data_IF_430520718870
#
_entry.id   IF_430520718870
#
_cell.length_a   1.000
_cell.length_b   1.000
_cell.length_c   1.000
_cell.angle_alpha   90.00
_cell.angle_beta   90.00
_cell.angle_gamma   90.00
#
_symmetry.space_group_name_H-M   'P 1'
#
loop_
_entity.id
_entity.type
_entity.pdbx_description
1 polymer ?
#
# COMPACT_ATOMS: atom_id res chain seq x y z
N UNK A 1 2.14 24.79 -16.81
CA UNK A 1 1.88 24.83 -15.28
C UNK A 1 1.99 23.59 -14.74
N UNK A 2 3.14 24.10 -13.83
CA UNK A 2 4.03 23.14 -13.20
C UNK A 2 3.50 21.89 -12.39
N UNK A 3 3.32 20.53 -12.69
CA UNK A 3 2.65 19.30 -12.64
C UNK A 3 3.35 19.12 -11.44
N UNK A 4 2.55 18.97 -10.31
CA UNK A 4 2.85 19.02 -8.57
C UNK A 4 3.08 17.20 -8.58
N UNK A 5 3.83 16.70 -9.80
CA UNK A 5 3.70 15.23 -9.86
C UNK A 5 5.26 15.16 -9.14
N UNK A 6 6.05 15.96 -8.21
CA UNK A 6 7.30 15.67 -7.76
C UNK A 6 7.23 15.56 -6.29
N UNK A 7 5.95 16.46 -5.36
CA UNK A 7 6.18 15.77 -3.98
C UNK A 7 6.97 14.82 -3.04
N UNK A 8 7.58 14.00 -3.74
CA UNK A 8 8.47 12.72 -3.15
C UNK A 8 8.18 12.99 -1.36
N UNK A 9 7.26 11.89 -1.49
CA UNK A 9 7.32 11.53 -0.02
C UNK A 9 8.38 10.04 -0.35
N UNK A 10 9.74 10.39 0.44
CA UNK A 10 10.90 9.61 0.49
C UNK A 10 10.48 9.24 2.19
N UNK A 11 10.44 7.90 2.64
CA UNK A 11 10.83 7.46 4.21
C UNK A 11 11.37 5.77 3.51
N UNK A 12 12.50 5.74 3.77
CA UNK A 12 13.50 4.84 4.93
C UNK A 12 13.22 4.17 5.39
N UNK A 13 14.04 2.72 4.49
CA UNK A 13 13.99 1.48 4.69
C UNK A 13 14.43 1.33 6.14
N UNK A 14 14.19 0.03 6.71
CA UNK A 14 14.97 -0.34 7.49
C UNK A 14 14.38 -1.74 8.47
N UNK A 15 13.79 -2.73 8.12
CA UNK A 15 13.16 -3.43 9.10
C UNK A 15 12.64 -4.96 8.64
N UNK A 16 14.13 -5.42 8.36
CA UNK A 16 14.07 -6.92 8.51
C UNK A 16 13.01 -7.85 8.97
N UNK A 17 12.39 -8.13 7.58
CA UNK A 17 11.48 -9.38 7.50
C UNK A 17 12.14 -10.50 6.75
N UNK A 18 12.85 -11.24 6.69
CA UNK A 18 13.76 -11.90 5.87
C UNK A 18 12.99 -13.32 5.89
N UNK A 19 12.64 -13.81 4.89
CA UNK A 19 12.07 -14.68 5.48
C UNK A 19 10.77 -15.29 4.04
N UNK A 20 11.12 -15.96 2.65
CA UNK A 20 10.59 -16.19 1.59
C UNK A 20 9.25 -16.22 1.09
N UNK A 21 8.18 -15.53 1.97
CA UNK A 21 6.98 -15.31 1.87
C UNK A 21 7.13 -14.56 0.52
N UNK A 22 7.55 -13.08 0.47
CA UNK A 22 6.97 -12.18 -0.48
C UNK A 22 7.84 -12.35 -1.93
N UNK A 23 8.30 -13.39 -2.22
CA UNK A 23 9.11 -13.87 -3.54
C UNK A 23 7.47 -14.59 -3.98
N UNK A 24 7.00 -15.32 -3.47
CA UNK A 24 5.84 -16.35 -3.73
C UNK A 24 4.45 -15.43 -3.91
N UNK A 25 4.30 -14.37 -3.13
CA UNK A 25 2.71 -13.76 -3.29
C UNK A 25 3.06 -12.44 -4.05
N UNK A 26 2.57 -12.39 -5.13
CA UNK A 26 2.17 -11.46 -5.75
C UNK A 26 0.82 -10.00 -5.61
N UNK A 27 1.55 -9.59 -4.45
CA UNK A 27 0.82 -8.48 -4.30
C UNK A 27 0.15 -7.28 -5.00
N UNK A 28 0.64 -7.27 -6.12
CA UNK A 28 -0.13 -6.19 -7.20
C UNK A 28 -1.61 -6.83 -7.81
N UNK A 29 -1.43 -8.43 -8.03
CA UNK A 29 -2.20 -9.03 -8.16
C UNK A 29 -3.61 -9.32 -7.20
N UNK A 30 -2.97 -9.71 -6.40
CA UNK A 30 -3.91 -9.70 -4.98
C UNK A 30 -4.69 -8.22 -4.54
N UNK A 31 -4.17 -7.03 -4.89
CA UNK A 31 -5.03 -5.91 -4.76
C UNK A 31 -6.38 -5.47 -5.75
N UNK A 32 -5.57 -6.17 -6.68
CA UNK A 32 -6.24 -6.31 -7.81
C UNK A 32 -7.70 -6.93 -7.55
N UNK A 33 -7.37 -8.16 -7.63
CA UNK A 33 -8.41 -9.36 -7.34
C UNK A 33 -9.43 -9.15 -6.02
N UNK A 34 -8.98 -8.22 -5.17
CA UNK A 34 -9.65 -7.96 -3.99
C UNK A 34 -10.79 -6.77 -4.47
N UNK A 35 -10.80 -6.56 -5.84
CA UNK A 35 -11.64 -5.21 -5.99
C UNK A 35 -11.40 -4.02 -5.16
N UNK A 36 -11.13 -4.02 -4.85
CA UNK A 36 -10.60 -2.08 -3.90
C UNK A 36 -11.03 -1.16 -5.21
N UNK A 37 -12.32 -0.05 -4.36
CA UNK A 37 -12.53 0.79 -5.41
C UNK A 37 -12.06 2.31 -4.52
N UNK A 38 -12.15 3.15 -5.29
CA UNK A 38 -12.32 4.75 -4.81
C UNK A 38 -13.04 5.06 -3.62
N UNK A 39 -13.05 5.09 -2.33
CA UNK A 39 -14.01 5.63 -1.58
C UNK A 39 -13.71 4.28 -0.58
N UNK A 40 -13.27 3.47 -0.45
CA UNK A 40 -13.59 2.36 0.00
C UNK A 40 -12.38 2.42 1.22
N UNK A 41 -12.60 2.01 2.60
CA UNK A 41 -12.39 1.96 4.08
C UNK A 41 -11.29 0.63 3.97
N UNK A 42 -10.11 0.40 4.58
CA UNK A 42 -9.54 -1.02 4.53
C UNK A 42 -8.98 -0.58 5.47
N UNK A 43 -8.49 -1.82 6.43
CA UNK A 43 -7.37 -2.33 7.47
C UNK A 43 -6.42 -3.20 6.77
N UNK A 44 -5.43 -2.69 7.22
CA UNK A 44 -3.70 -3.72 6.71
C UNK A 44 -3.53 -4.08 7.78
N UNK A 45 -3.72 -5.50 8.35
CA UNK A 45 -3.49 -6.01 9.82
C UNK A 45 -1.84 -6.39 9.19
N UNK A 46 -0.78 -6.34 10.19
CA UNK A 46 0.29 -6.58 9.75
C UNK A 46 1.20 -6.38 8.89
N UNK A 47 0.66 -4.93 7.95
CA UNK A 47 1.73 -3.83 6.91
C UNK A 47 2.51 -4.03 7.19
N UNK A 48 3.23 -4.10 7.93
CA UNK A 48 4.92 -4.69 7.73
C UNK A 48 5.52 -2.97 7.07
N UNK A 49 6.61 -2.95 6.06
CA UNK A 49 7.07 -2.35 5.38
C UNK A 49 5.68 -1.67 4.74
N UNK A 50 4.19 -1.63 3.98
CA UNK A 50 3.31 -1.03 3.69
C UNK A 50 3.72 -1.40 2.39
N UNK A 51 3.99 -2.79 2.10
CA UNK A 51 3.99 -3.13 0.68
C UNK A 51 2.43 -3.29 0.02
N UNK A 52 1.69 -3.11 1.21
CA UNK A 52 0.18 -3.71 0.15
C UNK A 52 -0.82 -2.27 0.51
N UNK A 53 -0.19 -1.43 2.32
CA UNK A 53 -0.96 -0.55 2.52
C UNK A 53 -0.92 0.75 1.57
N UNK A 54 0.75 1.14 0.87
CA UNK A 54 0.87 1.76 0.18
C UNK A 54 0.03 2.08 -1.17
N UNK A 55 0.05 0.77 -1.76
CA UNK A 55 -0.90 1.23 -3.80
C UNK A 55 -2.73 0.95 -3.32
N UNK A 56 -2.84 0.19 -1.92
CA UNK A 56 -4.48 0.60 -1.80
C UNK A 56 -4.56 1.96 -1.34
N UNK A 57 -3.95 2.69 -0.63
CA UNK A 57 -4.21 3.70 -0.43
C UNK A 57 -4.20 4.85 -1.62
N UNK A 58 -3.46 4.55 -2.56
CA UNK A 58 -3.61 4.98 -4.36
C UNK A 58 -4.69 4.70 -4.54
N UNK A 59 -5.37 3.68 -5.11
CA UNK A 59 -6.24 2.92 -5.05
C UNK A 59 -7.87 3.94 -4.76
N UNK A 60 -7.56 3.42 -3.35
CA UNK A 60 -8.99 4.13 -2.92
C UNK A 60 -9.33 5.62 -2.29
N UNK A 61 -7.81 6.46 -2.92
CA UNK A 61 -7.87 7.46 -2.91
C UNK A 61 -8.48 8.57 -1.93
N UNK A 62 -8.57 9.81 -2.43
CA UNK A 62 -9.33 11.27 -0.53
C UNK A 62 -10.13 10.79 -0.54
N UNK A 63 -11.59 10.50 -0.81
CA UNK A 63 -12.55 9.65 -0.29
C UNK A 63 -12.71 8.55 0.34
N UNK A 64 -11.28 7.64 0.38
CA UNK A 64 -11.05 6.58 0.90
C UNK A 64 -10.34 6.60 2.26
N UNK A 65 -9.58 5.30 3.06
CA UNK A 65 -9.14 5.36 3.77
C UNK A 65 -8.22 4.16 4.37
N UNK A 66 -7.11 3.21 4.60
CA UNK A 66 -6.56 2.81 4.46
C UNK A 66 -5.83 3.10 6.33
N UNK A 67 -6.18 1.84 7.16
CA UNK A 67 -5.63 1.92 8.54
C UNK A 67 -4.74 0.63 8.62
N UNK A 68 -3.32 1.45 8.74
CA UNK A 68 -2.01 0.24 8.66
C UNK A 68 -1.80 0.44 10.14
N UNK A 69 -1.73 -0.90 10.73
CA UNK A 69 -1.68 -1.61 12.06
C UNK A 69 -1.12 -2.34 12.16
N UNK A 70 0.10 -2.76 13.50
CA UNK A 70 0.94 -3.83 13.72
C UNK A 70 0.15 -4.86 14.87
#
# INVERSE_FOLDING_TARGET
>A
MSNEFERKHRHFGSGRFRGHFSSLFDFEKALREIGIKTGNILLDAGCGEGRFSIPASETVGDSGKVYAGR
#
